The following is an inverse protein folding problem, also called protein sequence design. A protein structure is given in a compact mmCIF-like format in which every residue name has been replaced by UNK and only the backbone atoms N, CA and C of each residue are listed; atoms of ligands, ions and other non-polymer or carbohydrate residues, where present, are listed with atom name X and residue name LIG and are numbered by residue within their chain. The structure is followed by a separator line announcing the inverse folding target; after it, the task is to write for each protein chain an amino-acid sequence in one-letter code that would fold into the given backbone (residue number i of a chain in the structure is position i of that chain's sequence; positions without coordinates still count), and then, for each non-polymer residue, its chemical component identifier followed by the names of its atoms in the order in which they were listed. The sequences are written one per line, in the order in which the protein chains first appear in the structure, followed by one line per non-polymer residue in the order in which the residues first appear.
data_IF_586705757741
#
_entry.id   IF_586705757741
#
_cell.length_a   1.000
_cell.length_b   1.000
_cell.length_c   1.000
_cell.angle_alpha   90.00
_cell.angle_beta   90.00
_cell.angle_gamma   90.00
#
_symmetry.space_group_name_H-M   'P 1'
#
loop_
_entity.id
_entity.type
_entity.pdbx_description
1 polymer ?
#
# COMPACT_ATOMS: atom_id res chain seq x y z
N UNK A 1 23.48 2.58 2.18
CA UNK A 1 22.54 2.72 1.59
C UNK A 1 21.69 1.03 1.67
N UNK A 2 22.29 0.03 2.21
CA UNK A 2 21.51 -0.93 2.16
C UNK A 2 20.45 -1.07 3.34
N UNK A 3 20.97 -0.62 4.30
CA UNK A 3 19.56 -0.68 5.32
C UNK A 3 18.59 -0.11 4.83
N UNK A 4 18.46 1.57 4.62
CA UNK A 4 17.63 2.25 4.07
C UNK A 4 16.92 1.28 2.98
N UNK A 5 17.65 0.53 1.84
CA UNK A 5 16.81 -0.29 0.95
C UNK A 5 15.94 -0.87 1.37
N UNK A 6 16.91 -1.97 2.38
CA UNK A 6 15.96 -2.84 3.53
C UNK A 6 14.81 -2.32 4.11
N UNK A 7 14.57 -1.01 4.18
CA UNK A 7 13.45 -0.63 5.16
C UNK A 7 11.90 -0.29 3.99
N UNK A 8 12.21 -0.49 2.98
CA UNK A 8 11.88 -0.03 1.97
C UNK A 8 10.80 -1.28 1.48
N UNK A 9 12.48 -2.43 1.05
CA UNK A 9 11.68 -3.39 0.30
C UNK A 9 10.65 -3.84 1.66
N UNK A 10 10.94 -4.18 3.07
CA UNK A 10 10.10 -4.30 4.09
C UNK A 10 8.58 -3.84 4.18
N UNK A 11 8.49 -2.45 4.08
CA UNK A 11 7.06 -2.55 3.65
C UNK A 11 6.52 -2.93 2.27
N UNK A 12 6.87 -3.64 1.03
CA UNK A 12 6.70 -4.30 0.15
C UNK A 12 6.15 -5.34 0.21
N UNK A 13 7.50 -6.25 1.02
CA UNK A 13 7.51 -8.06 1.59
C UNK A 13 5.35 -7.71 2.74
N UNK A 14 5.08 -6.64 3.44
CA UNK A 14 4.50 -6.61 4.25
C UNK A 14 3.10 -6.51 3.67
N UNK A 15 3.00 -5.71 2.44
CA UNK A 15 2.06 -5.45 1.31
C UNK A 15 1.52 -7.05 0.86
N UNK A 16 2.87 -7.17 0.51
CA UNK A 16 2.35 -8.38 -0.55
C UNK A 16 1.91 -9.53 0.82
N UNK A 17 2.32 -9.70 1.73
CA UNK A 17 1.59 -11.04 3.00
C UNK A 17 0.50 -10.45 3.01
N UNK A 18 0.16 -9.16 3.35
CA UNK A 18 -1.51 -8.55 3.95
C UNK A 18 -2.14 -8.97 2.65
N UNK A 19 -1.62 -8.95 1.31
CA UNK A 19 -3.12 -9.09 -0.13
C UNK A 19 -2.94 -10.54 -0.31
N UNK A 20 -1.85 -11.49 0.69
CA UNK A 20 -1.84 -12.55 0.39
C UNK A 20 -2.60 -13.84 1.46
N UNK A 21 -3.05 -13.00 2.61
CA UNK A 21 -3.23 -13.04 3.54
C UNK A 21 -5.09 -12.60 3.57
N UNK A 22 -5.17 -11.78 3.15
CA UNK A 22 -6.88 -11.57 2.52
C UNK A 22 -7.24 -10.17 3.58
N UNK A 23 -6.01 -9.73 4.04
CA UNK A 23 -6.32 -8.54 5.36
C UNK A 23 -6.34 -7.50 4.31
N UNK A 24 -7.33 -7.05 4.38
CA UNK A 24 -7.83 -5.40 3.33
C UNK A 24 -7.38 -4.44 4.20
N UNK A 25 -7.45 -4.34 5.70
CA UNK A 25 -7.08 -3.49 6.74
C UNK A 25 -5.72 -2.75 6.06
N UNK A 26 -4.84 -3.90 6.84
CA UNK A 26 -3.41 -4.24 6.22
C UNK A 26 -2.83 -3.47 4.73
N UNK A 27 -3.71 -3.76 3.96
CA UNK A 27 -3.61 -3.43 2.30
C UNK A 27 -3.45 -2.29 2.77
N UNK A 28 -4.77 -1.45 3.11
CA UNK A 28 -5.37 0.07 2.86
C UNK A 28 -4.34 1.03 3.78
N UNK A 29 -4.19 0.44 4.66
CA UNK A 29 -2.51 1.20 5.27
C UNK A 29 -1.35 1.22 4.62
N UNK A 30 -0.99 0.34 4.11
CA UNK A 30 0.67 -0.20 3.33
C UNK A 30 0.14 1.21 2.34
N UNK A 31 -0.97 1.01 0.95
CA UNK A 31 -1.11 1.46 0.27
C UNK A 31 -1.04 2.87 0.57
N UNK A 32 -1.66 3.50 1.51
CA UNK A 32 -1.68 5.07 1.93
C UNK A 32 -0.28 5.37 2.38
N UNK A 33 0.28 4.73 3.21
CA UNK A 33 1.69 4.82 3.18
C UNK A 33 2.58 5.22 2.41
N UNK A 34 2.87 3.91 0.89
CA UNK A 34 3.35 4.21 -0.23
C UNK A 34 2.72 5.03 -1.19
N UNK A 35 1.42 5.88 -0.54
CA UNK A 35 1.59 6.92 -1.39
C UNK A 35 1.77 8.48 -0.86
N UNK A 36 2.27 8.23 0.54
CA UNK A 36 2.43 9.39 0.95
C UNK A 36 4.07 9.43 0.85
N UNK A 37 4.94 8.21 0.91
CA UNK A 37 6.04 8.07 0.36
C UNK A 37 6.86 8.66 -1.01
N UNK A 38 5.77 8.01 -1.98
CA UNK A 38 6.28 9.01 -3.33
C UNK A 38 5.60 10.12 -3.42
N UNK A 39 4.39 10.96 -2.64
CA UNK A 39 4.20 12.16 -2.36
C UNK A 39 5.62 12.96 -2.25
N UNK A 40 6.01 12.92 -0.97
CA UNK A 40 7.06 13.05 -0.40
C UNK A 40 8.56 13.46 -1.14
N UNK A 41 8.58 12.15 -1.91
CA UNK A 41 9.78 11.82 -2.96
C UNK A 41 9.77 12.52 -4.15
N UNK A 42 8.64 13.37 -4.82
CA UNK A 42 8.02 14.20 -6.04
C UNK A 42 7.85 13.15 -6.58
N UNK A 43 7.88 11.89 -7.01
CA UNK A 43 7.34 10.95 -7.73
C UNK A 43 5.74 11.30 -7.98
N UNK A 44 5.33 12.05 -9.31
CA UNK A 44 4.11 12.96 -9.16
C UNK A 44 3.24 11.27 -10.02
N UNK A 45 3.57 10.64 -10.88
CA UNK A 45 3.53 9.76 -11.48
C UNK A 45 2.87 8.46 -10.64
N UNK A 46 3.71 7.95 -9.94
CA UNK A 46 3.53 6.99 -8.58
C UNK A 46 2.11 7.71 -7.95
N UNK A 47 2.25 8.46 -7.25
CA UNK A 47 1.47 9.21 -6.56
C UNK A 47 0.23 9.55 -6.77
N UNK A 48 0.00 9.85 -8.24
CA UNK A 48 -1.38 9.87 -8.96
C UNK A 48 -2.32 8.55 -9.45
N UNK A 49 -1.22 7.68 -9.63
CA UNK A 49 -1.46 6.45 -10.01
C UNK A 49 -2.00 5.36 -8.76
N UNK A 50 -0.83 5.50 -7.53
CA UNK A 50 -1.54 5.02 -6.88
C UNK A 50 -3.17 5.62 -5.79
N UNK A 51 -3.30 6.53 -5.93
CA UNK A 51 -3.98 7.58 -5.86
C UNK A 51 -5.48 6.90 -5.98
N UNK A 52 -5.29 6.86 -7.66
CA UNK A 52 -6.43 6.40 -8.41
C UNK A 52 -6.42 4.96 -8.15
N UNK A 53 -5.13 4.19 -7.86
CA UNK A 53 -5.73 2.72 -7.65
C UNK A 53 -6.64 2.73 -6.36
N UNK A 54 -5.92 3.41 -5.03
CA UNK A 54 -7.41 3.33 -3.85
C UNK A 54 -8.25 3.84 -3.99
N UNK A 55 -8.60 4.80 -4.45
CA UNK A 55 -9.56 5.48 -4.76
C UNK A 55 -11.06 4.33 -5.28
N UNK A 56 -10.03 3.13 -5.94
CA UNK A 56 -10.93 2.21 -6.92
C UNK A 56 -11.19 0.72 -6.39
N UNK A 57 -10.53 0.76 -5.21
CA UNK A 57 -10.37 -0.33 -4.27
C UNK A 57 -12.00 -0.53 -3.94
N UNK A 58 -12.63 -1.23 -4.84
CA UNK A 58 -13.81 -1.57 -4.07
C UNK A 58 -13.34 -2.61 -2.89
N UNK A 59 -13.91 -2.33 -1.72
CA UNK A 59 -13.78 -2.82 -0.61
C UNK A 59 -15.01 -3.96 -0.73
N UNK A 60 -14.29 -4.77 -0.58
CA UNK A 60 -15.07 -6.64 -0.49
C UNK A 60 -14.89 -7.01 1.27
N UNK A 61 -15.44 -6.20 2.16
CA UNK A 61 -15.45 -7.23 3.38
C UNK A 61 -15.31 -8.08 3.62
N UNK A 62 -14.82 -9.23 3.83
CA UNK A 62 -15.71 -10.47 3.74
C UNK A 62 -17.13 -10.16 5.20
N UNK A 63 -18.35 -10.71 4.55
CA UNK A 63 -19.37 -10.94 5.69
C UNK A 63 -19.43 -10.82 6.71
N UNK A 64 -18.07 -11.33 7.23
CA UNK A 64 -17.55 -12.22 8.39
C UNK A 64 -17.62 -10.53 9.77
N UNK A 65 -17.75 -9.14 8.77
CA UNK A 65 -17.18 -7.86 9.44
C UNK A 65 -17.88 -6.72 9.10
N UNK A 66 -18.61 -7.03 8.37
CA UNK A 66 -20.27 -6.00 8.16
C UNK A 66 -20.83 -5.69 9.52
#
# INVERSE_FOLDING_TARGET
NIILLNCDLLIFYKLDLAVSLGDFGWVEIFLGTLTMMFAGAGCKNYTTEFLHFIQNLKKNWTPQFV
#
